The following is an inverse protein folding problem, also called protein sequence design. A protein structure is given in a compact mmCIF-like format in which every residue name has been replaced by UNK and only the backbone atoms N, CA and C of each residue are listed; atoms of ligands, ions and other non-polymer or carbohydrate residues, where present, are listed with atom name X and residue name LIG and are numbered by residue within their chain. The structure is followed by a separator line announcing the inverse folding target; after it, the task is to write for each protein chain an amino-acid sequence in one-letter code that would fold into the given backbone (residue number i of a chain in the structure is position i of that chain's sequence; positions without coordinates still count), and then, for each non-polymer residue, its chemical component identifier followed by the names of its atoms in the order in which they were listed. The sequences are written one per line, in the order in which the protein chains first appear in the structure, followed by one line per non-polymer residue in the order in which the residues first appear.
data_IF_623659644595
#
_entry.id   IF_623659644595
#
_cell.length_a   1.000
_cell.length_b   1.000
_cell.length_c   1.000
_cell.angle_alpha   90.00
_cell.angle_beta   90.00
_cell.angle_gamma   90.00
#
_symmetry.space_group_name_H-M   'P 1'
#
loop_
_entity.id
_entity.type
_entity.pdbx_description
1 polymer ?
#
# COMPACT_ATOMS: atom_id res chain seq x y z
N UNK A 1 1.28 61.38 -3.65
CA UNK A 1 0.09 60.95 -4.86
C UNK A 1 0.76 60.08 -6.11
N UNK A 2 0.41 58.84 -6.21
CA UNK A 2 -0.01 57.66 -5.64
C UNK A 2 1.09 56.32 -5.61
N UNK A 3 1.07 55.75 -4.70
CA UNK A 3 1.20 54.35 -4.33
C UNK A 3 0.91 53.11 -4.95
N UNK A 4 1.10 52.57 -5.87
CA UNK A 4 0.53 51.27 -6.23
C UNK A 4 1.37 50.11 -5.52
N UNK A 5 0.32 49.14 -4.50
CA UNK A 5 0.99 48.22 -4.07
C UNK A 5 0.45 47.43 -5.13
N UNK A 6 1.26 46.28 -5.80
CA UNK A 6 0.81 45.15 -6.66
C UNK A 6 0.75 43.92 -5.52
N UNK A 7 -0.32 43.58 -4.81
CA UNK A 7 -0.43 42.40 -4.23
C UNK A 7 -0.57 41.33 -5.65
N UNK A 8 0.42 40.68 -5.46
CA UNK A 8 0.08 39.53 -6.66
C UNK A 8 -0.12 38.53 -5.06
N UNK A 9 -1.09 38.04 -4.92
CA UNK A 9 -1.09 36.81 -4.46
C UNK A 9 -0.84 35.55 -4.95
N UNK A 10 0.15 35.06 -4.05
CA UNK A 10 0.47 33.85 -3.86
C UNK A 10 -0.60 32.19 -4.32
N UNK A 11 -0.12 32.10 -5.89
CA UNK A 11 -1.48 31.53 -6.11
C UNK A 11 -0.24 29.82 -5.48
N UNK A 12 -1.24 29.66 -3.95
CA UNK A 12 -0.78 28.09 -3.87
C UNK A 12 -0.71 27.21 -4.73
N UNK A 13 0.03 26.40 -5.10
CA UNK A 13 0.68 25.32 -5.49
C UNK A 13 -0.61 24.27 -4.97
N UNK A 14 -1.75 24.39 -5.83
CA UNK A 14 -2.81 22.89 -5.24
C UNK A 14 -1.58 21.63 -5.87
N UNK A 15 -1.14 21.36 -4.55
CA UNK A 15 -1.26 19.99 -4.51
C UNK A 15 -2.32 19.32 -4.37
N UNK A 16 -2.25 18.56 -6.24
CA UNK A 16 -3.36 17.53 -6.35
C UNK A 16 -4.07 16.91 -5.30
N UNK A 17 -4.90 17.59 -4.53
CA UNK A 17 -5.85 16.53 -3.71
C UNK A 17 -6.19 15.34 -4.16
N UNK A 18 -5.79 13.93 -3.87
CA UNK A 18 -6.22 12.86 -4.13
C UNK A 18 -7.08 12.91 -4.54
N UNK A 19 -7.99 12.71 -5.64
CA UNK A 19 -9.56 12.98 -5.64
C UNK A 19 -10.52 12.13 -4.73
N UNK A 20 -10.97 12.61 -3.92
CA UNK A 20 -11.59 12.48 -2.85
C UNK A 20 -12.16 10.56 -2.55
N UNK A 21 -11.63 9.87 -1.99
CA UNK A 21 -11.86 8.53 -2.46
C UNK A 21 -12.88 8.60 -0.95
N UNK A 22 -13.99 7.90 -1.99
CA UNK A 22 -15.11 7.88 -1.24
C UNK A 22 -15.34 6.75 -0.66
N UNK A 23 -14.17 5.56 -0.86
CA UNK A 23 -14.06 4.15 0.03
C UNK A 23 -13.87 4.47 1.40
N UNK A 24 -14.82 4.10 2.45
CA UNK A 24 -14.98 4.06 3.36
C UNK A 24 -13.54 3.47 4.31
N UNK A 25 -12.71 3.62 5.41
CA UNK A 25 -12.21 3.01 6.16
C UNK A 25 -12.82 1.48 6.20
N UNK A 26 -11.60 0.58 5.77
CA UNK A 26 -12.16 -1.32 5.96
C UNK A 26 -13.39 -1.48 5.21
N UNK A 27 -14.00 -0.77 4.46
CA UNK A 27 -14.79 -0.87 3.48
C UNK A 27 -13.95 -1.93 2.32
N UNK A 28 -15.38 -2.89 1.42
CA UNK A 28 -14.49 -3.08 0.61
C UNK A 28 -14.25 -2.34 -0.64
N UNK A 29 -13.00 -2.29 -1.50
CA UNK A 29 -12.13 -1.30 -2.78
C UNK A 29 -11.60 -2.25 -3.73
N UNK A 30 -12.33 -3.33 -3.92
CA UNK A 30 -11.39 -3.99 -5.05
C UNK A 30 -12.05 -5.35 -4.99
N UNK A 31 -12.05 -5.95 -6.39
CA UNK A 31 -11.74 -7.31 -6.62
C UNK A 31 -10.85 -7.86 -7.77
N UNK A 32 -10.06 -9.04 -8.07
CA UNK A 32 -9.71 -9.62 -9.27
C UNK A 32 -10.53 -8.77 -10.50
N UNK A 33 -12.08 -9.19 -10.75
CA UNK A 33 -12.96 -8.72 -11.47
C UNK A 33 -12.95 -7.01 -11.96
N UNK A 34 -12.98 -6.09 -10.97
CA UNK A 34 -13.33 -4.98 -10.23
C UNK A 34 -12.05 -4.13 -10.51
N UNK A 35 -10.58 -4.79 -10.52
CA UNK A 35 -9.50 -3.99 -10.26
C UNK A 35 -9.42 -3.33 -8.56
N UNK A 36 -8.16 -2.46 -8.59
CA UNK A 36 -8.49 -1.92 -7.75
C UNK A 36 -8.67 -0.34 -6.84
N UNK A 37 -9.69 -0.29 -6.70
CA UNK A 37 -10.28 1.16 -6.17
C UNK A 37 -9.76 2.02 -4.58
N UNK A 38 -9.45 3.11 -5.17
CA UNK A 38 -8.87 3.96 -4.15
C UNK A 38 -9.22 3.57 -2.87
N UNK A 39 -8.49 3.64 -1.93
CA UNK A 39 -8.47 4.11 -0.35
C UNK A 39 -8.14 5.19 0.07
N UNK A 40 -8.72 5.75 1.30
CA UNK A 40 -8.80 6.94 2.02
C UNK A 40 -7.34 7.14 3.01
N UNK A 41 -6.88 8.45 2.77
CA UNK A 41 -5.42 8.55 2.84
C UNK A 41 -4.93 7.77 4.59
N UNK A 42 -4.00 7.14 4.08
CA UNK A 42 -3.73 6.15 5.31
C UNK A 42 -3.82 4.60 5.68
N UNK A 43 -4.52 4.37 4.46
CA UNK A 43 -5.66 3.28 4.04
C UNK A 43 -4.53 2.71 2.05
N UNK A 44 -4.37 1.45 2.40
CA UNK A 44 -4.21 1.03 0.94
C UNK A 44 -4.91 -0.46 0.84
N UNK A 45 -5.51 -0.32 -0.15
CA UNK A 45 -6.79 -1.76 -0.82
C UNK A 45 -5.62 -3.18 -0.88
N UNK A 46 -6.11 -3.90 0.09
CA UNK A 46 -5.37 -5.24 0.74
C UNK A 46 -6.77 -6.51 0.00
N UNK A 47 -5.60 -7.29 -0.59
CA UNK A 47 -6.55 -8.12 -1.57
C UNK A 47 -6.43 -9.33 -0.47
N UNK A 48 -7.89 -10.04 -0.19
CA UNK A 48 -8.36 -11.03 0.70
C UNK A 48 -8.42 -12.60 -0.16
N UNK A 49 -9.09 -12.06 -1.03
CA UNK A 49 -9.10 -13.32 -1.85
C UNK A 49 -9.77 -12.56 -3.27
N UNK A 50 -10.00 -13.57 -4.51
CA UNK A 50 -10.13 -12.86 -5.65
C UNK A 50 -11.73 -12.16 -5.88
N UNK A 51 -12.68 -12.12 -5.08
CA UNK A 51 -13.69 -11.17 -5.04
C UNK A 51 -13.80 -9.84 -4.08
N UNK A 52 -12.97 -10.22 -3.79
CA UNK A 52 -13.23 -9.05 -2.13
C UNK A 52 -11.22 -8.81 -1.61
N UNK A 53 -11.57 -7.16 -1.82
CA UNK A 53 -10.27 -6.30 -1.27
C UNK A 53 -10.49 -5.74 -0.26
N UNK A 54 -9.95 -4.83 1.02
CA UNK A 54 -10.50 -4.12 1.57
C UNK A 54 -9.67 -3.16 1.50
N UNK A 55 -9.56 -1.94 1.95
CA UNK A 55 -9.09 -0.66 2.72
C UNK A 55 -8.85 -0.99 4.39
N UNK A 56 -7.42 -1.12 4.17
CA UNK A 56 -7.02 -1.69 5.39
C UNK A 56 -5.54 -0.53 5.94
N UNK A 57 -5.23 -0.52 7.13
CA UNK A 57 -4.34 0.72 7.72
C UNK A 57 -3.01 0.41 6.88
N UNK A 58 -2.15 1.67 6.32
CA UNK A 58 -1.36 0.93 5.90
C UNK A 58 0.25 0.73 7.04
N UNK A 59 0.38 -0.44 7.37
CA UNK A 59 1.91 -0.47 8.10
C UNK A 59 3.02 0.59 8.52
N UNK A 60 3.27 0.66 9.72
CA UNK A 60 3.49 2.44 9.86
C UNK A 60 5.53 1.96 9.42
N UNK A 61 5.89 0.91 8.95
CA UNK A 61 7.14 0.38 8.87
C UNK A 61 7.30 -0.12 7.20
N UNK A 62 6.21 0.43 6.35
CA UNK A 62 6.13 -0.16 4.91
C UNK A 62 5.10 0.95 4.35
N UNK A 63 5.16 2.18 4.27
CA UNK A 63 4.26 3.84 4.28
C UNK A 63 3.68 3.49 2.57
N UNK A 64 4.55 2.33 1.84
CA UNK A 64 3.77 2.50 0.40
C UNK A 64 3.60 0.95 0.19
N UNK A 65 2.58 0.33 -0.47
CA UNK A 65 1.90 -0.83 -0.28
C UNK A 65 1.27 -0.88 -1.49
N UNK A 66 1.86 -1.92 -2.63
CA UNK A 66 1.73 -2.08 -3.96
C UNK A 66 0.44 -3.33 -4.30
N UNK A 67 -0.72 -3.40 -3.51
CA UNK A 67 -1.42 -3.89 -4.13
C UNK A 67 -1.69 -5.09 -5.42
N UNK A 68 -1.76 -6.33 -5.37
CA UNK A 68 -1.36 -7.38 -6.70
C UNK A 68 -0.43 -7.43 -7.47
N UNK A 69 0.44 -6.73 -6.90
CA UNK A 69 1.84 -7.32 -7.49
C UNK A 69 2.93 -8.19 -6.37
N UNK A 70 3.54 -8.84 -7.18
CA UNK A 70 4.65 -9.75 -6.66
C UNK A 70 5.98 -9.04 -6.89
N UNK A 71 6.75 -9.35 -6.06
CA UNK A 71 7.80 -8.86 -6.41
C UNK A 71 8.93 -9.46 -6.41
N UNK A 72 9.12 -10.70 -8.00
CA UNK A 72 9.55 -11.28 -8.21
C UNK A 72 11.64 -11.59 -7.70
N UNK A 73 11.97 -13.21 -6.99
CA UNK A 73 13.18 -13.02 -6.87
C UNK A 73 13.20 -12.21 -5.53
N UNK A 74 14.65 -12.20 -5.30
CA UNK A 74 15.27 -11.73 -4.31
C UNK A 74 14.79 -12.23 -2.76
N UNK A 75 14.38 -13.73 -2.70
CA UNK A 75 13.52 -14.33 -1.84
C UNK A 75 14.67 -14.91 -0.32
N UNK A 76 14.38 -13.74 0.91
CA UNK A 76 15.37 -14.13 1.90
C UNK A 76 14.58 -15.30 3.06
N UNK A 77 13.52 -15.54 3.29
CA UNK A 77 12.49 -16.01 3.50
C UNK A 77 11.02 -15.86 3.52
N UNK A 78 10.50 -17.10 3.47
CA UNK A 78 9.16 -17.28 3.51
C UNK A 78 8.46 -17.15 5.19
N UNK A 79 7.68 -16.60 5.36
CA UNK A 79 6.76 -16.78 7.15
C UNK A 79 5.42 -17.02 6.84
N UNK A 80 5.19 -18.26 6.95
CA UNK A 80 3.61 -18.76 6.81
C UNK A 80 2.66 -18.18 8.00
N UNK A 81 0.97 -18.19 7.72
CA UNK A 81 0.40 -18.20 8.71
C UNK A 81 0.08 -16.67 9.31
N UNK A 82 0.76 -15.28 9.09
CA UNK A 82 0.91 -14.52 9.42
C UNK A 82 -0.44 -13.04 8.97
N UNK A 83 -0.34 -11.95 9.33
CA UNK A 83 -1.15 -10.85 8.57
C UNK A 83 -0.53 -9.70 7.81
N UNK A 84 -0.45 -9.11 6.74
CA UNK A 84 0.05 -8.24 6.13
C UNK A 84 1.25 -7.50 6.69
N UNK A 85 -0.19 -6.87 7.53
CA UNK A 85 1.17 -5.59 8.61
C UNK A 85 1.93 -6.76 9.45
N UNK A 86 2.06 -7.45 9.74
CA UNK A 86 2.62 -8.88 10.19
C UNK A 86 4.21 -8.93 9.05
N UNK A 87 3.72 -9.30 7.59
CA UNK A 87 4.84 -9.27 7.16
C UNK A 87 5.58 -8.19 7.07
N UNK A 88 5.06 -6.78 7.04
CA UNK A 88 6.11 -5.87 7.03
C UNK A 88 6.92 -5.84 8.50
N UNK A 89 6.08 -6.10 9.74
CA UNK A 89 7.32 -5.75 10.93
C UNK A 89 8.33 -7.15 10.77
N UNK A 90 7.99 -7.96 9.69
CA UNK A 90 8.99 -9.21 10.01
C UNK A 90 10.20 -8.60 8.74
N UNK A 91 9.35 -7.82 7.69
CA UNK A 91 10.91 -7.62 6.76
C UNK A 91 11.67 -6.35 7.23
N UNK A 92 10.92 -5.56 7.95
CA UNK A 92 11.73 -4.31 8.68
C UNK A 92 12.73 -4.64 9.95
N UNK A 93 12.63 -5.98 10.42
CA UNK A 93 13.27 -6.57 11.78
C UNK A 93 14.29 -7.77 11.50
N UNK A 94 14.36 -7.97 10.09
CA UNK A 94 15.16 -9.22 9.26
C UNK A 94 16.26 -8.37 8.61
N UNK A 95 17.84 -8.35 8.35
CA UNK A 95 18.65 -7.79 7.98
C UNK A 95 18.51 -8.10 6.17
N UNK A 96 18.91 -7.19 5.87
CA UNK A 96 18.74 -6.97 4.49
C UNK A 96 17.80 -6.89 3.64
N UNK A 97 16.38 -6.83 4.44
CA UNK A 97 14.97 -7.22 4.06
C UNK A 97 14.80 -5.29 3.64
N UNK A 98 14.46 -5.51 1.87
CA UNK A 98 13.87 -4.86 1.42
C UNK A 98 12.95 -4.33 0.80
N UNK A 99 11.75 -5.32 0.92
CA UNK A 99 10.91 -5.32 0.26
C UNK A 99 9.81 -6.84 0.66
N UNK A 100 8.46 -7.37 0.43
CA UNK A 100 7.82 -8.37 1.07
C UNK A 100 7.13 -8.57 -0.10
N UNK A 101 6.64 -9.33 -0.83
CA UNK A 101 5.47 -9.69 -1.29
C UNK A 101 4.17 -10.60 -0.36
N UNK A 102 2.87 -10.66 0.14
CA UNK A 102 2.04 -10.59 0.51
C UNK A 102 1.08 -11.66 -0.04
N UNK A 103 0.80 -12.96 0.17
CA UNK A 103 -0.25 -14.15 -0.62
C UNK A 103 -0.68 -14.52 0.09
N UNK A 104 -2.04 -14.31 0.34
CA UNK A 104 -3.38 -14.54 1.13
C UNK A 104 -3.87 -15.69 0.80
N UNK A 105 -4.08 -16.05 -0.39
CA UNK A 105 -4.61 -17.58 -1.23
C UNK A 105 -2.87 -18.31 -2.00
N UNK A 106 -2.76 -18.39 -0.81
CA UNK A 106 -1.79 -19.43 -0.43
C UNK A 106 -1.85 -20.78 -0.02
N UNK A 107 -2.05 -22.60 -0.56
CA UNK A 107 -2.21 -23.48 -0.15
C UNK A 107 -2.05 -23.80 1.20
N UNK A 108 -3.35 -23.80 2.56
CA UNK A 108 -2.87 -24.56 3.34
C UNK A 108 -3.29 -22.79 4.41
N UNK A 109 -2.34 -21.61 4.10
CA UNK A 109 -2.46 -20.49 4.55
C UNK A 109 -1.46 -19.59 4.21
N UNK A 110 -1.91 -18.18 4.45
CA UNK A 110 -1.26 -17.13 3.92
C UNK A 110 0.33 -16.93 3.89
N UNK A 111 0.89 -16.79 2.79
CA UNK A 111 1.85 -16.55 2.66
C UNK A 111 3.06 -15.43 2.69
N UNK A 112 4.24 -14.83 3.14
CA UNK A 112 4.66 -13.61 3.86
C UNK A 112 5.98 -14.25 3.22
N UNK A 113 7.19 -13.36 1.82
CA UNK A 113 7.96 -13.91 0.88
C UNK A 113 8.67 -12.42 1.60
N UNK A 114 9.79 -12.43 2.44
CA UNK A 114 10.81 -11.37 2.24
C UNK A 114 11.87 -11.44 1.48
N UNK A 115 12.04 -10.08 1.12
CA UNK A 115 12.71 -9.99 0.04
C UNK A 115 14.22 -9.04 0.08
N UNK A 116 15.10 -9.41 -0.60
CA UNK A 116 16.47 -8.66 -0.23
C UNK A 116 16.12 -7.09 -1.65
N UNK A 117 15.27 -7.19 -2.53
CA UNK A 117 15.10 -6.09 -3.21
C UNK A 117 13.48 -6.09 -3.40
N UNK A 118 13.28 -5.50 -5.06
CA UNK A 118 11.76 -5.19 -6.09
C UNK A 118 12.44 -6.53 -7.42
N UNK A 119 13.30 -6.91 -7.33
CA UNK A 119 13.07 -7.35 -8.15
C UNK A 119 14.06 -6.44 -9.40
N UNK A 120 14.26 -7.37 -10.75
CA UNK A 120 15.16 -6.28 -11.64
C UNK A 120 14.04 -6.38 -12.71
#
# INVERSE_FOLDING_TARGET
MLAHIFFLATAGIAAAAAADCNTAPYASCGSDSAGVSCCPSGYYCQPWNSAYYQCLDVPAQCSQQYPDTDFYGDDLQTVYGIQPSECCTRCASTAGCAAYTFVNSNPGQPACYLKSGTGT
#
